data_IF_267219346139
#
_entry.id   IF_267219346139
#
_cell.length_a   1.000
_cell.length_b   1.000
_cell.length_c   1.000
_cell.angle_alpha   90.00
_cell.angle_beta   90.00
_cell.angle_gamma   90.00
#
_symmetry.space_group_name_H-M   'P 1'
#
loop_
_entity.id
_entity.type
_entity.pdbx_description
1 polymer ?
#
# COMPACT_ATOMS: atom_id res chain seq x y z
N UNK A 1 -10.40 11.14 -48.48
CA UNK A 1 -11.84 10.84 -47.95
C UNK A 1 -11.92 10.47 -46.40
N UNK A 2 -12.14 11.28 -45.28
CA UNK A 2 -12.84 11.14 -43.90
C UNK A 2 -14.18 10.20 -44.32
N UNK A 3 -13.45 8.87 -43.47
CA UNK A 3 -14.84 7.76 -43.28
C UNK A 3 -15.02 8.18 -41.39
N UNK A 4 -16.13 8.90 -41.67
CA UNK A 4 -16.91 8.64 -39.95
C UNK A 4 -17.94 7.72 -39.75
N UNK A 5 -17.49 7.96 -38.75
CA UNK A 5 -18.39 7.38 -37.87
C UNK A 5 -18.38 5.73 -37.54
N UNK A 6 -17.97 5.09 -36.77
CA UNK A 6 -18.05 3.81 -35.69
C UNK A 6 -18.92 4.49 -34.46
N UNK A 7 -20.04 4.63 -34.02
CA UNK A 7 -20.79 4.85 -32.58
C UNK A 7 -20.56 3.50 -32.10
N UNK A 8 -19.39 3.51 -30.75
CA UNK A 8 -19.87 2.92 -29.99
C UNK A 8 -20.04 3.72 -28.64
N UNK A 9 -21.02 3.89 -28.66
CA UNK A 9 -21.53 4.34 -27.46
C UNK A 9 -21.55 3.38 -26.27
N UNK A 10 -20.66 2.72 -25.90
CA UNK A 10 -20.56 1.53 -24.46
C UNK A 10 -20.74 2.60 -23.80
N UNK A 11 -22.21 2.51 -23.28
CA UNK A 11 -22.47 2.71 -22.04
C UNK A 11 -21.35 2.07 -21.05
N UNK A 12 -20.19 2.54 -20.24
CA UNK A 12 -19.75 2.35 -19.21
C UNK A 12 -20.25 3.81 -18.35
N UNK A 13 -21.36 3.70 -18.33
CA UNK A 13 -22.34 4.53 -17.18
C UNK A 13 -22.44 3.57 -15.96
N UNK A 14 -21.66 2.99 -15.76
CA UNK A 14 -21.92 2.13 -14.32
C UNK A 14 -20.43 3.06 -13.34
N UNK A 15 -21.58 4.32 -12.64
CA UNK A 15 -21.33 4.26 -11.88
C UNK A 15 -20.12 5.53 -11.13
N UNK A 16 -20.31 6.31 -10.97
CA UNK A 16 -19.24 7.30 -10.36
C UNK A 16 -19.42 6.91 -8.84
N UNK A 17 -19.10 5.98 -8.12
CA UNK A 17 -18.44 5.84 -6.90
C UNK A 17 -17.02 5.86 -7.15
N UNK A 18 -16.83 7.11 -6.24
CA UNK A 18 -15.32 7.16 -5.87
C UNK A 18 -14.92 6.24 -5.15
N UNK A 19 -14.33 5.67 -5.66
CA UNK A 19 -13.83 3.82 -5.39
C UNK A 19 -13.18 4.08 -3.97
N UNK A 20 -13.44 3.63 -2.74
CA UNK A 20 -12.97 3.95 -1.86
C UNK A 20 -11.85 3.76 -1.00
N UNK A 21 -10.68 4.56 -1.59
CA UNK A 21 -9.36 3.97 -1.05
C UNK A 21 -8.74 2.94 0.13
N UNK A 22 -9.16 1.79 -0.42
CA UNK A 22 -8.46 0.74 0.81
C UNK A 22 -7.55 1.13 1.71
N UNK A 23 -7.42 0.57 2.76
CA UNK A 23 -6.07 0.69 3.51
C UNK A 23 -4.25 0.68 2.86
N UNK A 24 -4.64 -0.53 2.21
CA UNK A 24 -3.41 -0.80 1.34
C UNK A 24 -3.41 0.40 0.51
N UNK A 25 -4.62 1.21 -0.27
CA UNK A 25 -4.10 2.11 -1.29
C UNK A 25 -3.63 3.27 -0.90
N UNK A 26 -3.91 3.58 0.61
CA UNK A 26 -3.31 4.70 1.18
C UNK A 26 -2.04 4.41 1.87
N UNK A 27 -1.88 3.38 2.25
CA UNK A 27 -0.12 2.73 2.41
C UNK A 27 0.74 3.49 1.13
N UNK A 28 0.30 2.48 0.11
CA UNK A 28 0.94 2.46 -0.97
C UNK A 28 1.29 3.92 -1.64
N UNK A 29 0.08 5.06 -1.64
CA UNK A 29 0.35 6.35 -2.02
C UNK A 29 1.14 7.08 -1.02
N UNK A 30 0.87 6.71 0.33
CA UNK A 30 2.13 7.53 1.66
C UNK A 30 3.90 7.16 0.99
N UNK A 31 3.93 5.40 1.03
CA UNK A 31 5.07 5.08 0.08
C UNK A 31 5.29 5.77 -1.06
N UNK A 32 4.89 5.79 -2.05
CA UNK A 32 4.91 6.33 -2.91
C UNK A 32 5.24 7.82 -3.35
N UNK A 33 4.76 8.46 -2.28
CA UNK A 33 5.24 10.08 -2.11
C UNK A 33 6.36 10.63 -1.20
N UNK A 34 6.87 9.31 0.32
CA UNK A 34 7.53 9.60 0.73
C UNK A 34 9.12 9.14 0.14
N UNK A 35 9.08 8.09 -0.38
CA UNK A 35 10.26 7.24 -0.85
C UNK A 35 10.35 7.49 -2.63
N UNK A 36 9.42 8.23 -3.31
CA UNK A 36 9.48 7.91 -4.40
C UNK A 36 9.49 6.68 -5.23
N UNK A 37 8.32 5.81 -5.08
CA UNK A 37 8.59 4.44 -5.43
C UNK A 37 8.02 4.64 -6.99
N UNK A 38 9.06 4.07 -7.84
CA UNK A 38 8.51 3.28 -9.24
C UNK A 38 7.39 2.62 -9.84
N UNK A 39 7.11 2.88 -10.68
CA UNK A 39 5.47 1.86 -11.02
C UNK A 39 5.94 0.64 -11.09
N UNK A 40 6.49 0.40 -10.73
CA UNK A 40 7.18 -1.95 -10.74
C UNK A 40 7.40 -1.33 -9.97
N UNK A 41 7.68 -0.38 -8.55
CA UNK A 41 7.67 -1.26 -7.17
C UNK A 41 6.34 -0.82 -6.40
N UNK A 42 5.57 -0.17 -6.83
CA UNK A 42 4.32 0.10 -6.68
C UNK A 42 3.33 -1.07 -7.07
N UNK A 43 3.90 -1.43 -7.97
CA UNK A 43 2.40 -2.71 -8.43
C UNK A 43 2.89 -4.19 -7.99
N UNK A 44 4.63 -4.38 -7.56
CA UNK A 44 5.02 -5.50 -6.53
C UNK A 44 4.32 -5.29 -4.95
N UNK A 45 4.19 -3.67 -4.45
CA UNK A 45 4.14 -3.64 -3.16
C UNK A 45 2.61 -3.55 -2.74
N UNK A 46 1.47 -3.46 -4.10
CA UNK A 46 0.48 -3.20 -3.53
C UNK A 46 -0.18 -4.66 -2.90
N UNK A 47 -0.57 -6.12 -3.52
CA UNK A 47 -0.85 -7.11 -3.10
C UNK A 47 0.02 -7.20 -1.50
N UNK A 48 1.78 -6.95 -1.17
CA UNK A 48 2.06 -7.20 -0.47
C UNK A 48 1.19 -6.35 1.27
N UNK A 49 0.55 -5.07 0.69
CA UNK A 49 0.33 -3.95 1.52
C UNK A 49 -1.48 -4.78 1.85
N UNK A 50 -2.19 -5.43 0.47
CA UNK A 50 -3.26 -6.14 1.03
C UNK A 50 -3.25 -7.05 2.30
N UNK A 51 -2.27 -7.66 2.00
CA UNK A 51 -2.08 -9.08 2.77
C UNK A 51 -1.93 -8.21 3.96
N UNK A 52 -1.07 -7.49 4.70
CA UNK A 52 -0.71 -6.77 5.40
C UNK A 52 -1.77 -6.48 6.21
N UNK A 53 -2.77 -5.89 5.57
CA UNK A 53 -4.25 -5.48 6.17
C UNK A 53 -4.99 -6.51 6.24
N UNK A 54 -5.39 -7.73 5.15
CA UNK A 54 -5.68 -9.45 5.79
C UNK A 54 -5.66 -9.67 7.19
N UNK A 55 -4.20 -9.64 6.84
CA UNK A 55 -3.84 -10.17 8.31
C UNK A 55 -3.99 -9.41 9.80
N UNK A 56 -4.11 -7.87 9.60
CA UNK A 56 -4.50 -7.12 10.82
C UNK A 56 -5.82 -7.13 10.55
N UNK A 57 -6.61 -7.54 10.00
CA UNK A 57 -8.24 -7.63 10.26
C UNK A 57 -8.91 -9.13 10.92
N UNK A 58 -7.73 -10.03 10.16
CA UNK A 58 -7.91 -10.93 10.87
C UNK A 58 -7.76 -11.61 11.95
N UNK A 59 -6.48 -10.89 12.65
CA UNK A 59 -6.25 -10.73 13.86
C UNK A 59 -7.15 -10.17 15.20
N UNK A 60 -7.80 -9.18 14.39
CA UNK A 60 -8.82 -8.85 15.60
C UNK A 60 -9.97 -9.12 15.27
N UNK A 61 -10.23 -9.64 14.44
CA UNK A 61 -11.69 -11.09 13.87
C UNK A 61 -11.14 -12.43 14.87
N UNK A 62 -9.87 -12.87 15.31
CA UNK A 62 -9.55 -14.01 15.91
C UNK A 62 -8.17 -13.70 16.30
N UNK A 63 -8.27 -13.58 17.67
CA UNK A 63 -7.21 -13.49 18.31
C UNK A 63 -5.98 -14.78 18.39
N UNK A 64 -6.75 -16.15 18.18
CA UNK A 64 -5.72 -17.21 18.00
C UNK A 64 -5.07 -16.90 16.96
N UNK A 65 -4.73 -16.10 16.11
CA UNK A 65 -3.96 -16.17 14.64
C UNK A 65 -3.28 -15.07 15.22
N UNK A 66 -3.05 -14.29 16.12
CA UNK A 66 -2.64 -13.21 17.00
C UNK A 66 -0.76 -13.68 16.55
N UNK A 67 -0.44 -13.97 16.94
CA UNK A 67 1.20 -14.94 16.57
C UNK A 67 1.37 -15.74 15.31
N UNK A 68 0.62 -16.27 15.14
CA UNK A 68 0.47 -16.40 13.61
C UNK A 68 0.84 -15.29 12.77
N UNK A 69 -0.22 -14.51 12.63
CA UNK A 69 -0.21 -13.17 12.10
C UNK A 69 1.01 -12.29 12.27
N UNK A 70 1.45 -12.52 13.29
CA UNK A 70 2.51 -11.81 13.74
C UNK A 70 4.02 -11.75 12.82
N UNK A 71 3.86 -13.44 12.55
CA UNK A 71 5.09 -13.73 11.75
C UNK A 71 4.94 -14.03 10.78
N UNK A 72 3.28 -14.13 9.93
CA UNK A 72 3.31 -13.61 8.09
C UNK A 72 4.12 -12.29 8.13
N UNK A 73 2.84 -11.16 8.91
CA UNK A 73 3.30 -9.71 8.77
C UNK A 73 4.88 -9.32 8.66
N UNK A 74 5.49 -9.92 9.95
CA UNK A 74 6.77 -9.85 9.95
C UNK A 74 8.10 -9.92 8.22
N UNK A 75 7.21 -10.92 8.03
CA UNK A 75 8.07 -11.82 6.55
C UNK A 75 7.50 -10.79 5.33
N UNK A 76 6.12 -10.39 5.58
CA UNK A 76 5.87 -9.50 4.45
C UNK A 76 6.60 -8.15 4.55
N UNK A 77 6.84 -7.64 5.69
CA UNK A 77 7.96 -6.85 6.22
C UNK A 77 9.50 -7.00 5.60
N UNK A 78 9.80 -7.87 5.56
CA UNK A 78 11.01 -8.28 4.64
C UNK A 78 11.02 -8.36 3.10
N UNK A 79 9.62 -8.96 2.78
CA UNK A 79 9.31 -8.60 1.19
C UNK A 79 9.80 -7.76 0.85
N UNK A 80 8.20 -6.57 1.44
CA UNK A 80 8.58 -4.82 1.51
C UNK A 80 9.95 -4.10 1.07
N UNK A 81 10.48 -4.68 2.51
CA UNK A 81 12.41 -3.95 2.25
C UNK A 81 12.67 -4.95 1.47
N UNK A 82 12.81 -6.22 0.69
CA UNK A 82 13.69 -6.30 -0.45
C UNK A 82 13.36 -5.39 -1.57
N UNK A 83 12.06 -5.01 -2.11
CA UNK A 83 11.47 -4.28 -3.40
C UNK A 83 12.10 -2.74 -3.29
N UNK A 84 12.48 -2.24 -2.15
CA UNK A 84 12.98 -1.19 -1.78
C UNK A 84 14.84 -0.79 -2.70
N UNK A 85 15.15 -0.04 -2.61
CA UNK A 85 16.52 0.11 -2.93
C UNK A 85 17.58 0.71 -1.63
N UNK A 86 18.36 0.28 -1.28
CA UNK A 86 19.39 1.27 -0.28
C UNK A 86 19.12 2.76 0.54
N UNK A 87 18.92 3.46 -0.81
CA UNK A 87 18.33 4.81 -0.50
C UNK A 87 16.87 5.16 0.08
N UNK A 88 16.04 4.21 -0.50
CA UNK A 88 15.09 4.21 -0.35
C UNK A 88 14.40 3.79 1.07
N UNK A 89 15.20 2.86 1.74
CA UNK A 89 15.84 1.54 3.09
C UNK A 89 16.14 2.88 3.98
N UNK A 90 17.12 3.56 3.70
CA UNK A 90 17.80 4.60 4.52
C UNK A 90 16.35 5.95 4.88
N UNK A 91 16.20 6.61 3.93
CA UNK A 91 14.57 7.59 3.92
C UNK A 91 13.62 7.09 4.81
N UNK A 92 13.72 5.64 4.34
CA UNK A 92 12.38 4.49 5.06
C UNK A 92 12.38 4.95 6.82
N UNK A 93 13.96 4.70 6.92
CA UNK A 93 14.28 4.54 8.56
C UNK A 93 14.58 6.18 9.41
N UNK A 94 14.74 7.00 8.22
CA UNK A 94 15.07 8.07 9.19
C UNK A 94 13.65 8.74 8.90
N UNK A 95 12.50 8.62 8.40
CA UNK A 95 10.97 8.81 8.32
C UNK A 95 10.42 8.52 9.62
N UNK A 96 10.49 7.19 9.76
CA UNK A 96 10.11 6.16 11.27
C UNK A 96 10.93 6.87 12.22
N UNK A 97 12.68 7.39 12.22
CA UNK A 97 13.06 7.65 13.84
C UNK A 97 12.63 9.14 13.73
N UNK A 98 12.08 9.88 12.97
CA UNK A 98 11.13 11.58 13.07
C UNK A 98 9.96 11.04 13.31
N UNK A 99 8.98 10.24 12.74
CA UNK A 99 7.88 9.90 13.40
C UNK A 99 7.74 9.46 14.97
N UNK A 100 8.98 8.75 15.63
CA UNK A 100 8.79 8.31 16.89
C UNK A 100 9.44 9.41 18.03
N UNK A 101 10.07 10.02 17.42
CA UNK A 101 10.75 11.54 18.04
C UNK A 101 9.67 12.56 18.26
N UNK A 102 8.91 12.59 17.14
CA UNK A 102 7.88 13.10 17.28
C UNK A 102 6.53 13.19 18.02
N UNK A 103 6.27 11.86 18.22
CA UNK A 103 5.56 11.67 19.21
C UNK A 103 6.14 11.39 20.68
N UNK A 104 6.81 11.05 20.73
CA UNK A 104 7.49 11.44 22.24
C UNK A 104 7.86 12.84 22.66
N UNK A 105 7.97 13.72 21.64
CA UNK A 105 7.66 15.09 21.97
C UNK A 105 6.60 15.95 22.41
N UNK A 106 5.56 14.44 21.88
CA UNK A 106 4.13 15.46 21.66
C UNK A 106 3.44 15.11 23.12
N UNK A 107 3.68 14.03 23.46
CA UNK A 107 3.56 13.32 25.06
C UNK A 107 3.74 14.30 26.33
#
# INVERSE_FOLDING_TARGET
MKKLLIVALLAASLTGFAQKKTGADKMLDKMTTELSLTADQQAKLKPLFEEQFALKADTKANADHEEDNKVKNKELGKKIGMILTAEQKDLRKQLQEKEKAAKEAGQ
#
